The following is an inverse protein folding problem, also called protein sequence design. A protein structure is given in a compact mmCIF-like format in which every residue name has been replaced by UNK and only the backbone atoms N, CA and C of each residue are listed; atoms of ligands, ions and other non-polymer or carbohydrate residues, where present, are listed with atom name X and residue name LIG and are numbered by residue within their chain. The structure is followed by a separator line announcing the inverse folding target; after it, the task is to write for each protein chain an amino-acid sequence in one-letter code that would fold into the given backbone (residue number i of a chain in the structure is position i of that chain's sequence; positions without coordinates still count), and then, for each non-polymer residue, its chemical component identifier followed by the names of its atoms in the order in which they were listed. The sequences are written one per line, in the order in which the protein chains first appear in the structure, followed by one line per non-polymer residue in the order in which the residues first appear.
data_IF_562474790944
#
_entry.id   IF_562474790944
#
_cell.length_a   1.000
_cell.length_b   1.000
_cell.length_c   1.000
_cell.angle_alpha   90.00
_cell.angle_beta   90.00
_cell.angle_gamma   90.00
#
_symmetry.space_group_name_H-M   'P 1'
#
loop_
_entity.id
_entity.type
_entity.pdbx_description
1 polymer ?
#
# COMPACT_ATOMS: atom_id res chain seq x y z
N UNK A 1 25.74 2.28 26.09
CA UNK A 1 24.46 2.16 25.62
C UNK A 1 23.60 0.75 26.12
N UNK A 2 22.34 0.79 26.06
CA UNK A 2 21.42 0.29 26.92
C UNK A 2 21.06 -0.91 25.78
N UNK A 3 21.44 -2.39 26.14
CA UNK A 3 20.97 -3.00 25.35
C UNK A 3 19.07 -3.51 24.75
N UNK A 4 18.84 -2.94 25.64
CA UNK A 4 17.53 -2.70 25.42
C UNK A 4 15.94 -1.88 25.98
N UNK A 5 15.30 -1.21 25.08
CA UNK A 5 15.03 0.28 26.14
C UNK A 5 13.67 0.14 25.09
N UNK A 6 12.08 0.34 26.68
CA UNK A 6 10.92 0.05 26.15
C UNK A 6 10.32 1.58 26.37
N UNK A 7 9.57 1.60 25.24
CA UNK A 7 8.41 2.74 25.15
C UNK A 7 7.73 2.21 25.38
N UNK A 8 6.31 3.36 26.06
CA UNK A 8 4.63 3.20 26.08
C UNK A 8 4.64 4.45 25.04
N UNK A 9 3.99 3.96 24.02
CA UNK A 9 3.61 5.11 22.85
C UNK A 9 1.85 4.54 22.77
N UNK A 10 1.12 5.93 23.35
CA UNK A 10 -0.74 5.69 23.92
C UNK A 10 -0.66 4.39 24.20
N UNK A 11 -1.34 3.50 23.64
CA UNK A 11 -1.95 2.11 24.16
C UNK A 11 -0.65 0.95 23.62
N UNK A 12 0.25 1.08 22.72
CA UNK A 12 1.31 0.29 22.63
C UNK A 12 2.21 0.15 23.14
N UNK A 13 3.41 -0.91 23.21
CA UNK A 13 4.89 -0.70 23.59
C UNK A 13 5.76 -1.08 22.81
N UNK A 14 6.65 -0.40 22.60
CA UNK A 14 7.61 -0.50 21.71
C UNK A 14 8.65 -0.97 22.54
N UNK A 15 9.92 -1.81 22.19
CA UNK A 15 10.83 -2.25 22.59
C UNK A 15 11.92 -1.96 21.08
N UNK A 16 13.18 -1.08 21.65
CA UNK A 16 14.21 -1.26 20.95
C UNK A 16 15.63 -1.58 21.33
N UNK A 17 15.88 -2.80 20.83
CA UNK A 17 16.98 -4.15 21.05
C UNK A 17 18.07 -3.58 20.16
N UNK A 18 19.18 -3.06 20.34
CA UNK A 18 20.45 -3.18 19.98
C UNK A 18 21.51 -4.81 20.02
N UNK A 19 21.06 -5.74 19.16
CA UNK A 19 22.16 -6.80 19.15
C UNK A 19 23.43 -6.94 19.26
N UNK A 20 23.97 -5.91 18.68
CA UNK A 20 25.43 -5.73 18.25
C UNK A 20 26.55 -6.28 19.35
N UNK A 21 26.07 -6.20 20.57
CA UNK A 21 27.26 -6.61 21.49
C UNK A 21 27.03 -7.64 22.20
N UNK A 22 25.17 -8.26 22.23
CA UNK A 22 24.77 -9.56 22.42
C UNK A 22 25.54 -10.90 21.97
N UNK A 23 25.85 -11.54 22.93
CA UNK A 23 26.86 -12.91 22.01
C UNK A 23 25.94 -14.11 22.44
N UNK A 24 25.07 -14.14 23.24
CA UNK A 24 23.82 -15.18 23.22
C UNK A 24 22.25 -15.38 23.49
N UNK A 25 21.72 -16.16 23.20
CA UNK A 25 20.19 -16.05 23.83
C UNK A 25 20.08 -16.45 24.90
N UNK A 26 21.23 -16.83 25.67
CA UNK A 26 20.83 -16.47 27.33
C UNK A 26 21.35 -15.41 27.81
N UNK A 27 21.81 -14.71 27.29
CA UNK A 27 21.91 -13.31 27.58
C UNK A 27 20.98 -12.73 27.21
N UNK A 28 20.51 -12.78 26.54
CA UNK A 28 19.02 -12.16 26.30
C UNK A 28 17.93 -12.75 27.14
N UNK A 29 17.82 -14.03 27.32
CA UNK A 29 16.95 -14.18 28.14
C UNK A 29 17.14 -13.57 29.35
N UNK A 30 18.39 -13.93 30.08
CA UNK A 30 18.37 -12.49 31.55
C UNK A 30 18.15 -11.92 31.18
N UNK A 31 17.72 -10.37 30.17
CA UNK A 31 17.21 -9.34 29.99
C UNK A 31 15.71 -9.88 29.40
N UNK A 32 14.69 -10.51 29.41
CA UNK A 32 13.69 -10.30 29.69
C UNK A 32 13.29 -10.49 28.14
N UNK A 33 14.04 -11.16 27.50
CA UNK A 33 13.46 -10.32 25.87
C UNK A 33 11.95 -10.93 25.37
N UNK A 34 12.09 -12.28 25.90
CA UNK A 34 10.78 -13.36 25.10
C UNK A 34 9.03 -12.85 25.70
N UNK A 35 9.28 -12.25 27.26
CA UNK A 35 8.52 -11.57 27.72
C UNK A 35 7.83 -10.26 27.44
N UNK A 36 8.87 -9.23 27.29
CA UNK A 36 9.18 -8.05 26.62
C UNK A 36 8.77 -7.72 25.59
N UNK A 37 8.75 -8.45 24.54
CA UNK A 37 8.40 -8.73 23.13
C UNK A 37 6.61 -9.20 22.74
N UNK A 38 6.25 -10.40 23.86
CA UNK A 38 5.33 -10.64 23.35
C UNK A 38 3.92 -9.65 22.81
N UNK A 39 3.61 -8.70 23.48
CA UNK A 39 2.56 -7.77 22.77
C UNK A 39 3.23 -6.54 22.67
N UNK A 40 4.33 -6.08 22.25
CA UNK A 40 5.36 -5.63 21.67
C UNK A 40 5.30 -4.99 20.19
N UNK A 41 5.74 -4.11 19.58
CA UNK A 41 6.39 -3.63 18.59
C UNK A 41 7.87 -3.54 18.52
N UNK A 42 8.70 -4.44 18.42
CA UNK A 42 10.26 -5.14 18.43
C UNK A 42 10.52 -4.10 17.57
N UNK A 43 12.01 -3.10 17.53
CA UNK A 43 12.62 -2.79 16.61
C UNK A 43 14.19 -3.43 17.35
N UNK A 44 14.81 -3.98 15.83
CA UNK A 44 15.90 -5.04 16.32
C UNK A 44 16.95 -4.28 15.67
N UNK A 45 18.00 -3.89 15.85
CA UNK A 45 19.55 -3.66 15.06
C UNK A 45 20.17 -4.43 15.65
N UNK A 46 21.06 -4.81 14.23
CA UNK A 46 21.72 -5.89 14.12
C UNK A 46 21.43 -7.51 14.50
N UNK A 47 19.65 -7.80 13.97
CA UNK A 47 19.00 -8.74 14.17
C UNK A 47 20.03 -9.87 13.41
N UNK A 48 20.68 -9.70 12.52
CA UNK A 48 21.25 -10.96 12.00
C UNK A 48 22.82 -11.56 13.06
N UNK A 49 23.26 -11.20 13.68
CA UNK A 49 24.11 -11.65 14.96
C UNK A 49 23.09 -12.97 15.55
N UNK A 50 21.73 -12.71 16.18
CA UNK A 50 20.83 -13.61 16.76
C UNK A 50 19.80 -14.19 16.08
N UNK A 51 20.08 -14.89 15.07
CA UNK A 51 18.87 -14.77 14.22
C UNK A 51 17.43 -15.76 14.96
N UNK A 52 18.30 -16.42 15.74
CA UNK A 52 17.21 -17.69 16.74
C UNK A 52 16.35 -17.01 17.59
N UNK A 53 16.40 -15.65 17.44
CA UNK A 53 15.66 -14.36 18.70
C UNK A 53 14.73 -14.15 18.43
N UNK A 54 14.68 -14.06 16.67
CA UNK A 54 13.39 -13.44 15.70
C UNK A 54 12.61 -14.04 15.84
N UNK A 55 11.01 -13.26 16.24
CA UNK A 55 10.13 -13.91 15.86
C UNK A 55 9.11 -14.17 14.63
N UNK A 56 9.07 -15.13 14.31
CA UNK A 56 8.75 -15.83 13.23
C UNK A 56 7.83 -15.15 12.46
N UNK A 57 7.09 -13.73 12.94
CA UNK A 57 6.18 -13.03 11.96
C UNK A 57 7.28 -11.70 12.40
N UNK A 58 7.69 -11.22 11.26
CA UNK A 58 8.60 -9.84 11.27
C UNK A 58 9.06 -9.34 9.44
N UNK A 59 9.90 -7.98 9.52
CA UNK A 59 10.01 -7.65 8.37
C UNK A 59 11.34 -7.35 8.88
N UNK A 60 11.90 -7.85 8.10
CA UNK A 60 13.69 -7.87 7.79
C UNK A 60 13.80 -6.51 6.90
N UNK A 61 14.28 -5.17 7.61
CA UNK A 61 15.05 -4.26 6.78
C UNK A 61 16.57 -4.24 6.22
N UNK A 62 17.18 -4.46 5.08
CA UNK A 62 18.34 -4.17 5.17
C UNK A 62 18.60 -2.99 4.39
N UNK A 63 19.72 -2.15 4.82
CA UNK A 63 20.46 -0.90 4.40
C UNK A 63 21.72 -0.84 4.15
N UNK A 64 22.05 -1.01 2.38
CA UNK A 64 22.88 -1.37 2.00
C UNK A 64 23.30 0.41 1.05
N UNK A 65 24.69 0.56 0.78
CA UNK A 65 25.11 1.67 0.12
C UNK A 65 24.68 0.95 -1.46
N UNK A 66 24.17 2.02 -2.03
CA UNK A 66 23.48 1.91 -3.55
C UNK A 66 24.90 1.67 -4.16
N UNK A 67 25.66 2.79 -4.31
CA UNK A 67 27.03 2.69 -4.76
C UNK A 67 28.23 3.00 -3.74
N UNK A 68 29.37 2.56 -4.16
CA UNK A 68 30.38 2.68 -3.12
C UNK A 68 30.92 4.51 -3.11
N UNK A 69 30.68 5.16 -3.84
CA UNK A 69 31.11 6.41 -3.70
C UNK A 69 30.06 7.72 -3.64
N UNK A 70 28.66 7.18 -3.51
CA UNK A 70 27.49 8.01 -3.15
C UNK A 70 27.34 7.63 -1.88
N UNK A 71 27.87 8.22 -0.67
CA UNK A 71 27.11 8.70 1.09
C UNK A 71 25.63 8.66 1.19
N UNK A 72 25.04 9.26 0.53
CA UNK A 72 23.79 9.79 0.69
C UNK A 72 22.59 8.46 -0.19
N UNK A 73 22.55 7.69 -0.92
CA UNK A 73 21.89 6.69 -1.37
C UNK A 73 21.97 5.30 -0.21
N UNK A 74 21.11 5.04 -0.34
CA UNK A 74 20.70 2.85 0.19
C UNK A 74 19.81 2.77 -0.65
N UNK A 75 20.43 1.52 -1.02
CA UNK A 75 19.97 0.25 -1.46
C UNK A 75 19.15 -0.60 -0.46
N UNK A 76 17.72 -0.33 -0.18
CA UNK A 76 16.39 -0.90 0.71
C UNK A 76 15.88 -1.94 0.15
N UNK A 77 16.14 -2.80 1.12
CA UNK A 77 15.87 -4.87 0.85
C UNK A 77 14.65 -4.98 2.05
N UNK A 78 13.58 -5.28 2.10
CA UNK A 78 12.46 -5.36 2.81
C UNK A 78 12.30 -6.98 2.24
N UNK A 79 12.45 -7.52 3.27
CA UNK A 79 11.96 -8.84 3.48
C UNK A 79 11.09 -9.21 4.29
N UNK A 80 9.88 -9.85 4.40
CA UNK A 80 8.68 -10.29 5.18
C UNK A 80 8.18 -12.17 5.57
N UNK A 81 8.52 -11.84 6.53
CA UNK A 81 8.69 -13.39 7.18
C UNK A 81 7.17 -14.14 7.62
N UNK A 82 6.17 -14.87 7.78
CA UNK A 82 5.38 -15.25 8.67
C UNK A 82 4.42 -14.31 7.80
N UNK A 83 3.29 -13.60 8.62
CA UNK A 83 1.99 -13.31 8.29
C UNK A 83 2.28 -11.88 8.14
N UNK A 84 3.39 -11.34 7.87
CA UNK A 84 3.98 -10.29 7.05
C UNK A 84 3.70 -10.23 5.69
N UNK A 85 4.02 -11.74 5.41
CA UNK A 85 4.50 -11.76 3.70
C UNK A 85 3.26 -11.25 2.84
N UNK A 86 2.07 -12.03 3.50
CA UNK A 86 0.79 -11.64 3.02
C UNK A 86 0.47 -9.92 2.98
N UNK A 87 0.85 -8.77 4.04
CA UNK A 87 0.96 -7.83 4.27
C UNK A 87 1.93 -6.85 2.83
N UNK A 88 2.87 -7.34 2.68
CA UNK A 88 4.00 -6.92 1.79
C UNK A 88 3.93 -6.89 0.26
N UNK A 89 2.51 -8.31 0.26
CA UNK A 89 2.47 -8.54 -1.38
C UNK A 89 1.69 -7.36 -2.06
N UNK A 90 0.79 -6.25 -1.83
CA UNK A 90 0.19 -5.24 -2.00
C UNK A 90 1.28 -4.47 -2.84
N UNK A 91 2.42 -4.55 -2.16
CA UNK A 91 3.32 -3.55 -2.81
C UNK A 91 4.68 -4.21 -3.69
N UNK A 92 4.66 -5.18 -3.37
CA UNK A 92 5.34 -5.84 -4.85
C UNK A 92 4.28 -6.08 -6.16
N UNK A 93 3.35 -6.11 -5.66
CA UNK A 93 2.53 -6.47 -7.13
C UNK A 93 2.24 -4.66 -7.51
N UNK A 94 2.27 -3.73 -6.62
CA UNK A 94 2.52 -2.31 -7.56
C UNK A 94 3.64 -1.72 -7.82
N UNK A 95 4.83 -2.35 -7.18
CA UNK A 95 6.02 -2.06 -8.13
C UNK A 95 6.47 -2.73 -9.19
N UNK A 96 5.88 -4.19 -9.31
CA UNK A 96 6.11 -4.96 -10.16
C UNK A 96 5.11 -4.24 -11.65
N UNK A 97 3.95 -3.86 -11.49
CA UNK A 97 2.86 -2.94 -12.43
C UNK A 97 3.83 -1.69 -12.58
N UNK A 98 4.07 -1.16 -11.91
CA UNK A 98 4.90 0.61 -12.17
C UNK A 98 5.82 0.57 -12.88
N UNK A 99 6.94 -0.93 -12.50
CA UNK A 99 8.15 -1.22 -13.10
C UNK A 99 7.98 -1.54 -14.97
N UNK A 100 6.45 -2.54 -14.80
CA UNK A 100 6.98 -3.10 -16.48
C UNK A 100 5.59 -2.07 -17.18
N UNK A 101 5.10 -0.90 -16.85
CA UNK A 101 4.27 0.27 -17.31
C UNK A 101 5.21 1.36 -17.44
N UNK A 102 6.80 1.58 -17.15
CA UNK A 102 7.21 2.78 -17.35
C UNK A 102 6.96 3.39 -16.38
N UNK A 103 6.44 3.00 -15.23
CA UNK A 103 6.20 4.66 -13.96
C UNK A 103 6.74 4.10 -12.77
N UNK A 104 7.98 3.46 -12.33
CA UNK A 104 8.88 2.83 -11.53
C UNK A 104 9.44 4.40 -10.86
N UNK A 105 9.73 5.28 -11.26
CA UNK A 105 10.06 6.27 -11.21
C UNK A 105 9.44 7.59 -10.74
N UNK A 106 8.21 7.71 -10.92
CA UNK A 106 7.22 8.57 -10.89
C UNK A 106 7.39 8.90 -8.83
N UNK A 107 7.21 9.90 -8.88
CA UNK A 107 6.90 10.89 -7.53
C UNK A 107 5.52 10.50 -7.56
N UNK A 108 5.17 9.45 -5.91
CA UNK A 108 3.44 9.19 -5.63
C UNK A 108 3.64 10.44 -4.72
N UNK A 109 2.06 10.76 -4.34
CA UNK A 109 1.07 11.29 -3.81
C UNK A 109 -0.02 10.42 -3.63
N UNK A 110 -0.28 10.37 -1.94
CA UNK A 110 -1.85 10.34 -1.66
C UNK A 110 -3.02 10.98 -2.21
N UNK A 111 -3.31 10.33 -2.81
CA UNK A 111 -4.59 11.20 -3.04
C UNK A 111 -5.86 10.64 -2.34
N UNK A 112 -6.71 12.04 -1.37
CA UNK A 112 -7.62 11.51 -0.92
C UNK A 112 -8.97 11.12 -1.48
N UNK A 113 -9.55 10.31 -1.25
CA UNK A 113 -10.93 9.38 -2.32
C UNK A 113 -12.19 10.10 -1.58
N UNK A 114 -13.38 9.24 -1.56
CA UNK A 114 -14.30 9.44 -1.24
C UNK A 114 -14.44 8.21 -0.47
N UNK A 115 -15.71 7.90 0.56
CA UNK A 115 -16.26 6.94 1.62
C UNK A 115 -15.96 5.78 0.88
N UNK A 116 -15.06 5.24 0.04
CA UNK A 116 -15.08 3.63 -0.60
C UNK A 116 -14.33 3.61 -0.07
N UNK A 117 -13.78 1.55 -0.68
CA UNK A 117 -12.76 0.74 0.34
C UNK A 117 -11.38 1.13 -1.01
N UNK A 118 -11.57 1.88 -2.01
CA UNK A 118 -10.88 2.25 -2.42
C UNK A 118 -9.37 3.08 -2.04
N UNK A 119 -8.03 2.65 -2.79
CA UNK A 119 -7.17 3.53 -2.11
C UNK A 119 -6.54 4.28 -3.40
N UNK A 120 -6.07 5.53 -3.82
CA UNK A 120 -5.68 6.40 -4.62
C UNK A 120 -4.50 7.13 -4.56
N UNK A 121 -3.79 7.11 -5.57
CA UNK A 121 -2.19 7.69 -5.30
C UNK A 121 -2.23 8.71 -6.80
N UNK A 122 -1.68 9.69 -6.85
CA UNK A 122 -0.95 10.23 -8.37
C UNK A 122 0.28 10.02 -8.40
N UNK A 123 0.32 9.97 -9.77
CA UNK A 123 1.68 9.34 -9.89
C UNK A 123 2.45 10.59 -10.93
N UNK A 124 3.54 11.27 -11.07
CA UNK A 124 3.97 12.19 -11.61
C UNK A 124 5.56 11.51 -12.16
N UNK A 125 5.61 11.69 -13.76
CA UNK A 125 6.85 11.44 -14.09
C UNK A 125 7.67 12.86 -14.16
N UNK A 126 8.65 12.90 -14.47
CA UNK A 126 9.62 13.80 -14.65
C UNK A 126 9.98 14.83 -15.55
N UNK A 127 8.93 14.04 -17.05
CA UNK A 127 8.59 14.69 -17.69
C UNK A 127 7.39 15.62 -17.69
N UNK A 128 6.53 15.44 -16.10
CA UNK A 128 5.34 15.73 -16.01
C UNK A 128 4.17 15.31 -16.97
N UNK A 129 4.52 13.98 -17.00
CA UNK A 129 3.56 12.84 -17.61
C UNK A 129 2.54 12.63 -16.00
N UNK A 130 1.02 12.72 -15.94
CA UNK A 130 0.65 12.28 -14.85
C UNK A 130 -0.70 10.96 -14.66
N UNK A 131 -0.57 10.42 -13.89
CA UNK A 131 -1.41 8.81 -13.85
C UNK A 131 -1.95 9.18 -12.17
N UNK A 132 -3.16 8.16 -12.47
CA UNK A 132 -3.73 7.35 -11.26
C UNK A 132 -3.56 5.99 -10.94
N UNK A 133 -2.89 5.97 -9.64
CA UNK A 133 -2.75 4.27 -9.18
C UNK A 133 -4.45 4.42 -8.54
N UNK A 134 -5.13 3.23 -8.88
CA UNK A 134 -5.64 2.68 -7.91
C UNK A 134 -5.71 1.52 -7.28
N UNK A 135 -5.78 1.58 -6.09
CA UNK A 135 -5.63 0.09 -5.58
C UNK A 135 -6.68 -0.67 -4.90
N UNK A 136 -7.74 -1.59 -5.03
CA UNK A 136 -9.01 -1.96 -4.68
C UNK A 136 -8.94 -3.66 -4.52
N UNK A 137 -8.15 -3.77 -3.54
CA UNK A 137 -7.72 -5.21 -3.68
C UNK A 137 -9.23 -6.17 -3.34
N UNK A 138 -9.58 -7.26 -4.07
CA UNK A 138 -11.08 -7.90 -3.55
C UNK A 138 -10.87 -8.02 -2.09
N UNK A 139 -12.33 -8.33 -1.65
CA UNK A 139 -12.53 -8.54 -0.33
C UNK A 139 -13.50 -9.23 -0.15
N UNK A 140 -13.53 -10.21 0.98
CA UNK A 140 -14.69 -10.75 1.12
C UNK A 140 -15.84 -10.57 0.93
N UNK A 141 -16.87 -10.71 0.50
CA UNK A 141 -18.21 -10.01 0.94
C UNK A 141 -18.61 -9.97 2.77
N UNK A 142 -19.52 -8.99 2.85
CA UNK A 142 -19.93 -9.11 3.96
C UNK A 142 -20.69 -10.37 4.00
N UNK A 143 -21.61 -9.86 5.57
CA UNK A 143 -22.81 -10.69 6.14
C UNK A 143 -24.10 -10.58 4.91
N UNK A 144 -24.59 -11.76 4.84
CA UNK A 144 -26.03 -11.29 4.50
C UNK A 144 -26.86 -10.72 5.16
N UNK A 145 -27.46 -9.23 4.43
CA UNK A 145 -28.53 -8.54 5.01
C UNK A 145 -29.92 -8.60 4.72
N UNK A 146 -29.89 -8.88 3.44
CA UNK A 146 -31.31 -9.75 3.21
C UNK A 146 -31.21 -10.35 1.29
N UNK A 147 -32.18 -11.39 2.05
CA UNK A 147 -32.53 -12.18 1.24
C UNK A 147 -31.30 -13.35 0.88
N UNK A 148 -30.67 -13.33 1.77
CA UNK A 148 -29.22 -14.41 1.81
C UNK A 148 -27.99 -13.50 0.90
N UNK A 149 -28.53 -12.05 0.62
CA UNK A 149 -27.01 -11.28 -0.01
C UNK A 149 -26.62 -10.07 0.54
N UNK A 150 -25.25 -10.04 0.85
CA UNK A 150 -24.48 -9.08 1.31
C UNK A 150 -24.74 -7.42 0.60
N UNK A 151 -24.78 -6.77 1.47
CA UNK A 151 -24.53 -5.24 0.91
C UNK A 151 -24.43 -4.73 -0.06
N UNK A 152 -23.02 -5.16 -0.64
CA UNK A 152 -22.45 -5.14 -2.50
C UNK A 152 -23.03 -5.78 -3.16
N UNK A 153 -23.79 -7.00 -3.22
CA UNK A 153 -25.00 -7.86 -4.18
C UNK A 153 -25.97 -7.25 -4.20
N UNK A 154 -26.35 -6.68 -2.92
CA UNK A 154 -27.91 -5.71 -3.13
C UNK A 154 -27.49 -4.82 -3.63
N UNK A 155 -26.70 -4.10 -3.37
CA UNK A 155 -26.68 -2.10 -4.01
C UNK A 155 -25.63 -2.34 -5.40
N UNK A 156 -25.48 -3.46 -6.11
CA UNK A 156 -24.57 -3.86 -7.07
C UNK A 156 -23.31 -3.15 -7.51
N UNK A 157 -22.70 -2.77 -6.44
CA UNK A 157 -21.25 -2.45 -6.32
C UNK A 157 -20.06 -2.95 -6.95
N UNK A 158 -19.24 -2.33 -7.79
CA UNK A 158 -18.17 -3.35 -8.61
C UNK A 158 -17.15 -3.79 -7.33
N UNK A 159 -17.01 -5.07 -6.73
CA UNK A 159 -16.53 -6.01 -5.96
C UNK A 159 -14.94 -5.87 -6.11
N UNK A 160 -14.89 -5.51 -7.71
CA UNK A 160 -13.38 -6.02 -8.43
C UNK A 160 -13.39 -5.13 -9.38
N UNK A 161 -11.72 -4.69 -9.61
CA UNK A 161 -11.52 -3.95 -10.34
C UNK A 161 -11.69 -4.01 -12.02
N UNK A 162 -11.62 -5.58 -12.62
CA UNK A 162 -12.46 -5.83 -13.66
C UNK A 162 -13.96 -5.18 -14.40
N UNK A 163 -15.02 -5.03 -13.56
CA UNK A 163 -16.02 -4.12 -13.62
C UNK A 163 -15.51 -2.56 -13.74
N UNK A 164 -14.53 -2.29 -13.16
CA UNK A 164 -13.78 -0.96 -13.49
C UNK A 164 -13.29 -0.64 -15.12
N UNK A 165 -12.75 -1.61 -14.86
CA UNK A 165 -11.63 -2.33 -16.63
C UNK A 165 -13.10 -1.99 -17.90
N UNK A 166 -14.04 -3.22 -17.50
CA UNK A 166 -15.00 -3.43 -18.42
C UNK A 166 -15.57 -1.99 -19.24
N UNK A 167 -16.10 -1.67 -17.97
CA UNK A 167 -17.02 -0.41 -18.56
C UNK A 167 -15.81 0.94 -18.67
N UNK A 168 -14.90 0.91 -18.33
CA UNK A 168 -13.71 2.29 -19.29
C UNK A 168 -13.91 1.86 -20.21
N UNK A 169 -13.62 0.73 -20.71
CA UNK A 169 -13.48 0.13 -22.32
C UNK A 169 -14.61 -0.15 -22.92
N UNK A 170 -15.70 -0.56 -22.50
CA UNK A 170 -17.08 -0.52 -23.61
C UNK A 170 -17.48 1.15 -23.47
N UNK A 171 -17.35 2.15 -22.93
CA UNK A 171 -17.18 3.19 -22.57
C UNK A 171 -16.47 4.22 -23.72
N UNK A 172 -15.56 4.03 -23.78
CA UNK A 172 -14.43 4.46 -24.84
C UNK A 172 -15.11 4.49 -25.90
N UNK A 173 -15.29 2.51 -26.22
CA UNK A 173 -15.42 2.17 -27.40
C UNK A 173 -16.46 2.88 -28.16
N UNK A 174 -17.65 3.05 -27.37
CA UNK A 174 -18.85 3.99 -28.06
C UNK A 174 -18.51 5.60 -28.12
N UNK A 175 -17.66 6.22 -27.63
CA UNK A 175 -17.16 7.25 -28.03
C UNK A 175 -17.48 8.56 -26.59
N UNK A 176 -17.56 7.65 -25.90
CA UNK A 176 -17.51 8.55 -24.50
C UNK A 176 -16.28 8.72 -23.84
N UNK A 177 -15.98 9.98 -22.92
CA UNK A 177 -14.97 10.28 -22.38
C UNK A 177 -15.25 9.01 -20.73
N UNK A 178 -14.33 8.38 -21.12
CA UNK A 178 -13.48 7.57 -19.85
C UNK A 178 -12.27 7.58 -19.61
N UNK A 179 -11.20 7.03 -18.31
CA UNK A 179 -10.00 6.93 -18.34
C UNK A 179 -9.36 6.13 -18.99
N UNK A 180 -7.92 6.20 -19.47
CA UNK A 180 -7.81 5.37 -20.50
C UNK A 180 -6.78 4.36 -19.13
N UNK A 181 -6.94 2.87 -19.36
CA UNK A 181 -6.56 1.78 -18.44
C UNK A 181 -4.61 2.04 -18.93
N UNK A 182 -3.78 2.10 -18.58
CA UNK A 182 -2.26 2.56 -19.05
C UNK A 182 -1.78 1.02 -18.27
N UNK A 183 -2.39 0.13 -17.24
CA UNK A 183 -1.85 -0.83 -16.71
C UNK A 183 -2.76 -1.68 -16.00
N UNK A 184 -2.61 -2.99 -15.84
CA UNK A 184 -3.83 -3.44 -15.20
C UNK A 184 -3.08 -4.78 -14.47
N UNK A 185 -3.41 -5.30 -12.96
CA UNK A 185 -2.98 -6.20 -11.91
C UNK A 185 -4.43 -6.70 -11.54
N UNK A 186 -5.13 -7.38 -12.42
CA UNK A 186 -6.45 -7.74 -12.06
C UNK A 186 -6.57 -8.54 -11.15
N UNK A 187 -5.54 -9.49 -10.08
CA UNK A 187 -5.84 -10.32 -9.50
C UNK A 187 -5.71 -9.64 -8.29
N UNK A 188 -4.84 -8.87 -8.08
CA UNK A 188 -4.01 -7.99 -6.84
C UNK A 188 -5.17 -6.61 -6.72
N UNK A 189 -5.92 -6.62 -8.06
CA UNK A 189 -6.67 -5.25 -7.49
C UNK A 189 -5.95 -3.83 -7.84
N UNK A 190 -5.30 -4.01 -8.79
CA UNK A 190 -4.49 -2.56 -8.84
C UNK A 190 -4.40 -2.41 -10.73
N UNK A 191 -5.21 -0.78 -10.56
CA UNK A 191 -5.00 -0.08 -12.07
C UNK A 191 -4.17 1.09 -12.04
N UNK A 192 -3.71 1.03 -12.81
CA UNK A 192 -2.93 2.13 -13.34
C UNK A 192 -3.42 3.14 -14.62
N UNK A 193 -4.46 4.41 -14.33
CA UNK A 193 -5.38 5.07 -15.12
C UNK A 193 -4.86 6.57 -15.61
N UNK A 194 -5.46 6.83 -16.57
CA UNK A 194 -5.14 8.07 -16.83
C UNK A 194 -6.17 9.27 -15.53
N UNK A 195 -4.61 10.46 -15.87
CA UNK A 195 -5.61 11.59 -14.59
C UNK A 195 -6.25 12.00 -15.51
N UNK A 196 -7.46 12.28 -15.05
CA UNK A 196 -8.94 13.06 -15.95
C UNK A 196 -8.59 14.49 -15.36
N UNK A 197 -7.56 14.74 -14.30
CA UNK A 197 -7.57 16.40 -13.57
C UNK A 197 -8.76 16.17 -12.43
N UNK A 198 -8.65 17.48 -11.78
CA UNK A 198 -8.94 17.66 -10.58
C UNK A 198 -10.63 18.40 -9.98
N UNK A 199 -10.86 19.09 -11.61
CA UNK A 199 -12.01 19.84 -11.79
C UNK A 199 -13.08 19.18 -11.78
N UNK A 200 -13.98 19.15 -10.39
CA UNK A 200 -15.30 18.39 -10.65
C UNK A 200 -16.81 19.10 -11.33
N UNK A 201 -17.92 18.56 -11.21
CA UNK A 201 -19.09 19.13 -11.48
C UNK A 201 -19.32 19.74 -10.85
N UNK A 202 -18.72 20.42 -9.32
CA UNK A 202 -19.69 20.98 -8.62
C UNK A 202 -17.80 22.08 -7.87
N UNK A 203 -18.06 23.05 -7.48
CA UNK A 203 -17.39 23.83 -6.71
C UNK A 203 -17.97 25.06 -5.60
N UNK A 204 -17.14 26.19 -5.40
CA UNK A 204 -17.49 26.49 -3.90
C UNK A 204 -18.85 27.36 -4.21
N UNK A 205 -18.92 27.25 -5.28
CA UNK A 205 -20.76 28.54 -5.50
C UNK A 205 -22.15 27.58 -6.15
N UNK A 206 -21.75 25.77 -5.95
CA UNK A 206 -23.07 24.90 -6.71
C UNK A 206 -22.55 24.13 -7.63
N UNK A 207 -23.64 23.34 -8.43
CA UNK A 207 -23.11 23.14 -9.36
C UNK A 207 -22.88 23.62 -10.93
N UNK A 208 -22.01 22.80 -11.70
CA UNK A 208 -21.22 23.61 -12.79
C UNK A 208 -22.41 23.39 -13.47
N UNK A 209 -22.95 23.85 -14.44
CA UNK A 209 -23.94 23.89 -15.06
C UNK A 209 -23.79 23.46 -16.58
N UNK A 210 -22.83 23.72 -16.88
CA UNK A 210 -22.45 23.27 -18.50
C UNK A 210 -22.01 21.79 -18.25
N UNK A 211 -21.22 21.54 -16.95
CA UNK A 211 -20.84 19.98 -17.04
C UNK A 211 -21.98 19.22 -16.52
N UNK A 212 -22.80 19.46 -16.10
CA UNK A 212 -23.94 18.59 -15.85
C UNK A 212 -24.82 18.70 -17.01
N UNK A 213 -25.15 20.18 -17.88
CA UNK A 213 -26.06 19.69 -19.25
C UNK A 213 -24.66 18.65 -19.91
N UNK A 214 -23.79 19.01 -19.96
CA UNK A 214 -22.88 18.13 -20.90
C UNK A 214 -23.08 16.73 -20.54
N UNK A 215 -23.34 16.14 -19.43
CA UNK A 215 -22.98 14.63 -18.78
C UNK A 215 -24.65 14.15 -19.03
N UNK A 216 -25.56 14.87 -19.15
CA UNK A 216 -27.14 15.04 -19.42
C UNK A 216 -27.73 14.57 -21.28
N UNK A 217 -26.33 15.02 -22.00
CA UNK A 217 -26.80 15.17 -23.55
C UNK A 217 -26.40 13.52 -23.83
#
# INVERSE_FOLDING_TARGET
FTLMQIYEVERRRLVHADFYRVNSLQELAGLGWDETIEEALALVEWAERLPEALPKNRLEIALNFSQPDDPNERLVKITAYGAFAARLAPFKSIRDLLRQSGWAQAHRSFLQGDASTRAYETLENKDGAKAILMISPQRPDGPPIRYGKSYSQIARLAENVTAFVAIAQGLRERGFSAPEIYASDLDSGILLVEDLGRVGVVDDSGPILGRYLEAAA
#
